data_IF_666522335394
#
_entry.id   IF_666522335394
#
_cell.length_a   1.000
_cell.length_b   1.000
_cell.length_c   1.000
_cell.angle_alpha   90.00
_cell.angle_beta   90.00
_cell.angle_gamma   90.00
#
_symmetry.space_group_name_H-M   'P 1'
#
loop_
_entity.id
_entity.type
_entity.pdbx_description
1 polymer ?
#
# COMPACT_ATOMS: atom_id res chain seq x y z
N UNK A 1 -15.75 -18.67 58.20
CA UNK A 1 -15.84 -18.31 57.60
C UNK A 1 -15.19 -18.01 56.44
N UNK A 2 -15.11 -17.56 55.93
CA UNK A 2 -14.59 -17.37 55.19
C UNK A 2 -14.79 -17.44 54.03
N UNK A 3 -14.51 -16.81 53.41
CA UNK A 3 -14.71 -16.71 51.93
C UNK A 3 -13.85 -16.31 51.31
N UNK A 4 -13.22 -16.78 50.73
CA UNK A 4 -13.33 -16.71 49.68
C UNK A 4 -12.90 -16.52 48.83
N UNK A 5 -13.07 -15.41 48.03
CA UNK A 5 -12.89 -15.27 46.80
C UNK A 5 -12.16 -15.18 46.24
N UNK A 6 -12.23 -14.89 45.22
CA UNK A 6 -11.75 -15.48 44.45
C UNK A 6 -12.02 -14.91 43.34
N UNK A 7 -11.78 -14.29 43.01
CA UNK A 7 -11.27 -13.57 42.53
C UNK A 7 -11.07 -14.33 40.75
N UNK A 8 -11.32 -14.21 40.63
CA UNK A 8 -11.50 -15.00 39.30
C UNK A 8 -11.00 -13.86 38.36
N UNK A 9 -10.00 -13.42 38.55
CA UNK A 9 -9.86 -12.47 37.27
C UNK A 9 -9.97 -13.47 35.74
N UNK A 10 -10.67 -12.93 35.19
CA UNK A 10 -10.96 -13.17 34.02
C UNK A 10 -10.02 -12.38 32.73
N UNK A 11 -9.17 -13.07 33.06
CA UNK A 11 -8.17 -12.88 32.31
C UNK A 11 -8.52 -12.32 31.00
N UNK A 12 -9.06 -11.60 30.29
CA UNK A 12 -9.46 -11.70 29.04
C UNK A 12 -8.41 -11.77 28.19
N UNK A 13 -7.53 -12.01 27.55
CA UNK A 13 -7.07 -12.26 27.16
C UNK A 13 -7.49 -11.68 26.23
N UNK A 14 -7.31 -10.56 25.19
CA UNK A 14 -7.63 -10.15 24.34
C UNK A 14 -6.61 -10.06 23.09
N UNK A 15 -7.21 -10.89 22.13
CA UNK A 15 -6.39 -11.40 21.70
C UNK A 15 -6.76 -10.08 20.56
N UNK A 16 -6.20 -9.52 20.51
CA UNK A 16 -6.16 -8.53 18.94
C UNK A 16 -5.70 -9.42 18.17
N UNK A 17 -6.43 -10.32 17.36
CA UNK A 17 -6.29 -10.74 16.39
C UNK A 17 -5.96 -9.87 15.51
N UNK A 18 -5.32 -10.07 14.47
CA UNK A 18 -4.62 -9.51 13.57
C UNK A 18 -4.89 -10.60 12.68
N UNK A 19 -5.87 -9.95 12.10
CA UNK A 19 -5.83 -10.90 11.25
C UNK A 19 -5.07 -10.25 10.06
N UNK A 20 -4.59 -11.38 10.09
CA UNK A 20 -3.82 -11.76 9.15
C UNK A 20 -4.29 -12.32 8.13
N UNK A 21 -4.62 -12.21 7.24
CA UNK A 21 -5.34 -12.48 6.55
C UNK A 21 -4.87 -12.85 5.14
N UNK A 22 -5.81 -13.42 5.07
CA UNK A 22 -5.09 -13.84 3.12
C UNK A 22 -5.48 -12.63 2.80
N UNK A 23 -5.55 -11.53 2.76
CA UNK A 23 -5.84 -10.38 1.96
C UNK A 23 -4.62 -9.90 1.14
N UNK A 24 -4.78 -9.26 0.07
CA UNK A 24 -3.65 -9.19 -0.36
C UNK A 24 -3.04 -7.67 0.22
N UNK A 25 -1.89 -7.82 0.64
CA UNK A 25 -0.69 -6.91 0.99
C UNK A 25 0.27 -6.47 0.00
N UNK A 26 0.44 -5.32 0.21
CA UNK A 26 1.61 -4.52 -0.58
C UNK A 26 2.53 -5.58 0.11
N UNK A 27 3.50 -5.77 -0.97
CA UNK A 27 4.83 -6.88 -0.85
C UNK A 27 5.87 -5.34 -0.36
N UNK A 28 6.06 -5.18 -1.86
CA UNK A 28 6.62 -4.20 -1.92
C UNK A 28 7.05 -3.24 -3.01
N UNK A 29 7.10 -2.04 -3.74
CA UNK A 29 6.83 -1.13 -4.33
C UNK A 29 8.58 -0.95 -4.86
N UNK A 30 8.38 -0.56 -6.51
CA UNK A 30 9.58 0.33 -7.27
C UNK A 30 8.86 1.84 -7.84
N UNK A 31 9.36 2.81 -7.07
CA UNK A 31 10.48 3.07 -6.31
C UNK A 31 9.93 2.47 -4.36
N UNK A 32 11.03 1.88 -3.82
CA UNK A 32 10.22 1.45 -2.81
C UNK A 32 9.33 2.62 -1.55
N UNK A 33 9.11 2.07 -0.86
CA UNK A 33 8.61 2.65 -0.24
C UNK A 33 9.07 3.60 1.18
N UNK A 34 8.79 5.00 0.74
CA UNK A 34 9.25 6.18 2.11
C UNK A 34 11.10 6.11 1.16
N UNK A 35 11.40 5.79 -0.13
CA UNK A 35 12.84 6.03 -0.57
C UNK A 35 13.22 7.10 -1.58
N UNK A 36 14.01 7.70 -1.33
CA UNK A 36 14.40 9.05 -2.25
C UNK A 36 15.36 8.34 -3.62
N UNK A 37 14.87 8.63 -4.89
CA UNK A 37 15.67 7.84 -6.02
C UNK A 37 16.07 9.19 -6.62
N UNK A 38 17.57 8.86 -6.89
CA UNK A 38 17.80 10.22 -7.88
C UNK A 38 17.59 10.56 -8.96
N UNK A 39 16.99 9.43 -9.77
CA UNK A 39 16.20 10.36 -11.16
C UNK A 39 15.00 9.37 -10.79
N UNK A 40 14.29 10.41 -11.53
CA UNK A 40 13.11 10.36 -11.82
C UNK A 40 12.21 9.25 -12.31
N UNK A 41 11.82 8.23 -11.79
CA UNK A 41 11.23 7.06 -12.00
C UNK A 41 10.11 7.38 -13.52
N UNK A 42 9.91 6.98 -14.27
CA UNK A 42 9.13 6.78 -15.11
C UNK A 42 7.64 6.06 -14.96
N UNK A 43 8.21 5.05 -14.22
CA UNK A 43 6.85 4.26 -13.84
C UNK A 43 7.06 3.69 -12.67
N UNK A 44 5.62 3.03 -12.24
CA UNK A 44 5.72 2.89 -10.44
C UNK A 44 4.69 1.39 -10.53
N UNK A 45 5.47 0.60 -9.79
CA UNK A 45 5.24 -0.81 -9.51
C UNK A 45 5.07 -1.17 -8.40
N UNK A 46 4.03 -1.69 -7.97
CA UNK A 46 3.16 -2.30 -6.85
C UNK A 46 3.31 -3.95 -6.85
N UNK A 47 3.99 -4.48 -6.40
CA UNK A 47 3.74 -6.18 -6.35
C UNK A 47 2.74 -6.41 -5.02
N UNK A 48 2.17 -7.36 -5.02
CA UNK A 48 0.57 -7.68 -3.66
C UNK A 48 1.50 -8.88 -4.07
N UNK A 49 0.58 -9.79 -2.68
CA UNK A 49 0.58 -10.66 -1.85
C UNK A 49 0.05 -12.12 -2.55
N UNK A 50 -1.29 -11.30 -3.65
CA UNK A 50 -2.55 -11.92 -4.02
C UNK A 50 -2.53 -11.60 -5.70
N UNK A 51 -3.19 -12.43 -6.30
CA UNK A 51 -3.67 -12.18 -7.46
C UNK A 51 -4.70 -10.79 -7.62
N UNK A 52 -4.54 -10.13 -7.89
CA UNK A 52 -5.57 -8.88 -8.31
C UNK A 52 -6.49 -8.92 -9.15
N UNK A 53 -7.82 -8.36 -8.83
CA UNK A 53 -8.70 -8.15 -9.89
C UNK A 53 -8.61 -7.01 -10.54
N UNK A 54 -8.39 -6.91 -11.69
CA UNK A 54 -7.73 -5.01 -12.70
C UNK A 54 -8.80 -4.52 -12.54
N UNK A 55 -10.12 -5.18 -12.86
CA UNK A 55 -11.31 -4.04 -13.04
C UNK A 55 -11.63 -3.49 -11.77
N UNK A 56 -11.07 -4.03 -10.46
CA UNK A 56 -11.73 -3.41 -8.95
C UNK A 56 -10.28 -2.72 -8.61
N UNK A 57 -9.38 -2.50 -9.26
CA UNK A 57 -7.51 -2.30 -8.67
C UNK A 57 -7.66 -1.15 -9.19
N UNK A 58 -6.76 0.05 -8.32
CA UNK A 58 -6.63 1.40 -8.73
C UNK A 58 -5.44 2.12 -8.03
N UNK A 59 -4.55 2.98 -8.84
CA UNK A 59 -3.65 3.32 -7.86
C UNK A 59 -3.53 5.45 -7.94
N UNK A 60 -3.41 6.16 -7.52
CA UNK A 60 -3.12 6.90 -7.87
C UNK A 60 -1.72 8.06 -7.41
N UNK A 61 -0.90 8.88 -8.39
CA UNK A 61 -0.49 9.33 -7.38
C UNK A 61 0.00 10.91 -7.83
N UNK A 62 -0.01 11.25 -6.59
CA UNK A 62 0.02 12.99 -6.88
C UNK A 62 1.17 13.57 -5.79
N UNK A 63 1.86 14.88 -6.48
CA UNK A 63 2.72 14.93 -6.21
C UNK A 63 2.49 16.07 -4.78
N UNK A 64 3.47 17.34 -4.54
CA UNK A 64 3.24 17.91 -3.12
C UNK A 64 2.11 18.66 -2.91
N UNK A 65 1.71 19.03 -4.11
CA UNK A 65 0.58 19.77 -3.74
C UNK A 65 -1.07 19.76 -4.58
N UNK A 66 -1.15 17.49 -4.35
CA UNK A 66 -2.22 17.43 -4.46
C UNK A 66 -2.32 16.79 -6.16
N UNK A 67 -1.63 17.58 -7.32
CA UNK A 67 -2.05 17.00 -8.60
C UNK A 67 -1.34 16.25 -8.60
N UNK A 68 -2.18 15.07 -10.00
CA UNK A 68 -2.13 14.02 -10.32
C UNK A 68 -0.84 13.85 -11.22
N UNK A 69 -0.25 13.11 -11.02
CA UNK A 69 1.09 12.63 -11.87
C UNK A 69 0.89 11.11 -12.63
N UNK A 70 0.23 10.60 -12.27
CA UNK A 70 0.20 9.48 -12.86
C UNK A 70 -0.58 9.41 -14.20
N UNK A 71 -0.11 8.57 -15.12
CA UNK A 71 -1.00 8.54 -16.36
C UNK A 71 -2.17 7.86 -16.22
N UNK A 72 -2.44 7.47 -15.58
CA UNK A 72 -4.47 6.85 -15.17
C UNK A 72 -4.19 5.46 -15.13
N UNK A 73 -4.37 4.91 -16.42
CA UNK A 73 -4.97 3.52 -16.26
C UNK A 73 -3.76 2.70 -15.93
N UNK A 74 -3.74 2.23 -15.22
CA UNK A 74 -2.76 1.07 -14.43
C UNK A 74 -2.97 -0.46 -15.36
N UNK A 75 -1.67 -1.30 -15.58
CA UNK A 75 -2.00 -2.32 -16.16
C UNK A 75 -1.60 -3.53 -14.80
N UNK A 76 -1.74 -4.45 -15.34
CA UNK A 76 -1.85 -5.73 -14.29
C UNK A 76 -1.46 -6.89 -14.94
N UNK A 77 -0.20 -7.79 -14.41
CA UNK A 77 0.63 -8.91 -13.69
C UNK A 77 0.10 -9.67 -12.97
N UNK A 78 -0.67 -10.24 -12.97
CA UNK A 78 -0.73 -11.04 -11.70
C UNK A 78 -1.17 -10.74 -10.09
N UNK A 79 -0.12 -10.34 -9.63
CA UNK A 79 0.50 -9.87 -8.47
C UNK A 79 0.82 -8.47 -8.71
N UNK A 80 0.62 -8.03 -9.91
CA UNK A 80 1.38 -6.60 -10.18
C UNK A 80 0.84 -5.64 -10.59
N UNK A 81 0.73 -4.43 -10.04
CA UNK A 81 0.35 -3.53 -10.50
C UNK A 81 0.97 -2.34 -11.28
N UNK A 82 0.75 -1.50 -12.57
CA UNK A 82 1.91 -1.33 -12.42
C UNK A 82 1.23 0.53 -13.82
N UNK A 83 1.53 1.78 -13.20
CA UNK A 83 1.25 2.52 -13.39
C UNK A 83 2.29 3.60 -14.01
N UNK A 84 2.18 4.17 -15.14
CA UNK A 84 2.94 5.02 -16.13
C UNK A 84 2.97 6.55 -15.01
N UNK A 85 4.30 7.15 -15.40
CA UNK A 85 3.92 8.96 -15.01
C UNK A 85 4.55 9.73 -15.53
N UNK A 86 4.12 10.57 -15.30
CA UNK A 86 3.94 12.28 -16.21
C UNK A 86 6.16 12.52 -15.94
N UNK A 87 6.72 13.13 -16.28
CA UNK A 87 8.04 13.19 -15.97
C UNK A 87 7.85 14.21 -14.61
N UNK A 88 9.02 13.46 -13.66
CA UNK A 88 8.52 14.18 -11.92
C UNK A 88 9.75 15.09 -11.68
N UNK A 89 9.34 15.97 -11.19
CA UNK A 89 10.73 16.96 -10.86
C UNK A 89 11.04 16.30 -9.03
N UNK A 90 12.61 16.92 -9.06
CA UNK A 90 12.33 16.64 -7.36
C UNK A 90 11.66 16.82 -6.84
N UNK A 91 11.34 16.17 -5.51
CA UNK A 91 10.16 16.55 -4.70
C UNK A 91 9.54 15.32 -3.93
N UNK A 92 8.48 15.55 -3.26
CA UNK A 92 7.92 14.16 -2.43
C UNK A 92 6.39 13.89 -3.16
N UNK A 93 5.94 12.67 -3.46
CA UNK A 93 5.00 12.23 -4.40
C UNK A 93 4.35 11.20 -3.33
N UNK A 94 3.04 11.39 -3.32
CA UNK A 94 2.05 10.72 -2.57
C UNK A 94 1.52 9.23 -3.58
N UNK A 95 1.60 7.98 -3.19
CA UNK A 95 0.92 7.00 -3.61
C UNK A 95 -0.29 6.70 -3.08
N UNK A 96 -1.61 6.14 -3.31
CA UNK A 96 -2.62 5.90 -3.06
C UNK A 96 -3.28 5.12 -3.63
N UNK A 97 -3.30 3.60 -3.05
CA UNK A 97 -3.34 2.71 -3.91
C UNK A 97 -4.82 1.94 -3.33
N UNK A 98 -5.58 0.90 -4.65
CA UNK A 98 -6.90 0.22 -2.90
C UNK A 98 -6.80 -1.09 -4.42
N UNK A 99 -6.66 -2.22 -3.84
CA UNK A 99 -6.73 -3.50 -4.81
C UNK A 99 -8.23 -4.69 -4.19
N UNK A 100 -8.29 -5.19 -4.93
CA UNK A 100 -9.43 -6.47 -4.78
C UNK A 100 -8.54 -7.45 -4.98
N UNK A 101 -8.70 -8.28 -4.09
CA UNK A 101 -7.80 -10.15 -4.63
C UNK A 101 -8.98 -10.82 -5.61
N UNK A 102 -8.50 -11.66 -5.76
CA UNK A 102 -8.61 -12.72 -6.44
C UNK A 102 -10.28 -13.51 -5.85
N UNK A 103 -9.43 -13.42 -4.44
CA UNK A 103 -10.70 -14.03 -3.11
C UNK A 103 -11.84 -13.05 -2.53
N UNK A 104 -11.77 -11.79 -3.38
CA UNK A 104 -12.53 -10.85 -2.96
C UNK A 104 -12.76 -10.26 -1.71
N UNK A 105 -10.79 -9.84 -1.42
CA UNK A 105 -10.71 -9.38 -0.42
C UNK A 105 -10.38 -7.63 -0.68
N UNK A 106 -10.81 -6.45 -0.03
CA UNK A 106 -10.03 -5.26 -0.61
C UNK A 106 -9.44 -4.54 0.06
N UNK A 107 -8.11 -4.15 -0.04
CA UNK A 107 -7.31 -3.45 0.80
C UNK A 107 -6.79 -2.27 0.07
N UNK A 108 -6.78 -1.21 0.87
CA UNK A 108 -6.16 -0.37 0.74
C UNK A 108 -4.57 0.31 1.28
N UNK A 109 -3.96 1.71 0.80
CA UNK A 109 -3.22 1.95 1.62
C UNK A 109 -2.77 2.83 0.92
N UNK A 110 -1.44 4.12 1.61
CA UNK A 110 -1.13 4.76 1.18
C UNK A 110 0.46 5.06 1.10
N UNK A 111 1.43 5.89 0.67
CA UNK A 111 2.71 5.77 0.92
C UNK A 111 3.63 7.02 -0.12
N UNK A 112 4.20 7.49 0.60
CA UNK A 112 5.14 8.32 0.24
C UNK A 112 6.52 7.72 -1.11
N UNK A 113 6.98 8.57 -1.96
CA UNK A 113 8.47 8.06 -2.36
C UNK A 113 9.51 9.49 -2.95
N UNK A 114 10.49 9.94 -2.60
CA UNK A 114 10.89 11.33 -3.07
C UNK A 114 11.47 10.50 -4.27
N UNK A 115 11.95 12.10 -5.14
CA UNK A 115 13.00 11.92 -6.23
C UNK A 115 13.72 13.52 -5.83
N UNK A 116 15.37 12.64 -5.72
CA UNK A 116 16.32 13.48 -5.11
C UNK A 116 16.70 14.44 -6.43
N UNK A 117 17.27 15.34 -5.94
CA UNK A 117 18.00 16.40 -7.15
C UNK A 117 19.29 15.27 -7.45
N UNK A 118 19.52 15.77 -8.53
CA UNK A 118 20.28 14.98 -9.34
C UNK A 118 21.80 15.76 -9.21
N UNK A 119 23.00 15.24 -8.71
CA UNK A 119 23.87 16.00 -8.86
C UNK A 119 24.89 16.62 -9.54
#
# INVERSE_FOLDING_TARGET
>A
MRMLNFATSALLAVMASTAAEAHAFLDHAEPRVGSTVPTAPRELSLTYTQNLEPAFSAVEVTDANGVRVDLGKPSFSTTVMRVGLKPLSPGTYRVRWHVLSVDTHRTEGSFTFHVGKEQ
#
